data_IF_614052598422
#
_entry.id   IF_614052598422
#
_cell.length_a   1.000
_cell.length_b   1.000
_cell.length_c   1.000
_cell.angle_alpha   90.00
_cell.angle_beta   90.00
_cell.angle_gamma   90.00
#
_symmetry.space_group_name_H-M   'P 1'
#
loop_
_entity.id
_entity.type
_entity.pdbx_description
1 polymer ?
#
# COMPACT_ATOMS: atom_id res chain seq x y z
N UNK A 1 7.72 13.55 2.14
CA UNK A 1 8.45 12.18 2.09
C UNK A 1 9.08 11.26 3.03
N UNK A 2 8.00 9.91 2.33
CA UNK A 2 8.82 9.10 3.33
C UNK A 2 9.47 8.23 2.32
N UNK A 3 10.04 8.83 1.63
CA UNK A 3 11.70 7.72 1.32
C UNK A 3 12.76 7.16 2.04
N UNK A 4 12.83 5.89 1.76
CA UNK A 4 13.39 5.29 2.99
C UNK A 4 12.79 5.20 3.95
N UNK A 5 11.88 5.62 4.51
CA UNK A 5 10.96 5.38 5.51
C UNK A 5 11.09 4.31 6.25
N UNK A 6 11.50 3.80 7.33
CA UNK A 6 11.59 2.06 8.21
C UNK A 6 9.85 2.62 8.93
N UNK A 7 9.21 1.94 8.54
CA UNK A 7 7.54 1.97 8.52
C UNK A 7 7.26 0.57 8.81
N UNK A 8 8.26 -0.29 9.07
CA UNK A 8 7.76 -1.84 9.40
C UNK A 8 6.96 -1.98 10.31
N UNK A 9 5.79 -2.70 10.64
CA UNK A 9 4.93 -2.21 11.64
C UNK A 9 4.00 -1.09 12.73
N UNK A 10 4.02 -0.18 11.31
CA UNK A 10 3.67 1.33 11.95
C UNK A 10 1.99 0.94 11.65
N UNK A 11 1.22 1.76 12.71
CA UNK A 11 -0.10 2.20 12.06
C UNK A 11 -0.20 2.95 11.61
N UNK A 12 -1.02 2.67 10.70
CA UNK A 12 -1.16 3.80 9.51
C UNK A 12 -2.35 3.79 8.86
N UNK A 13 -3.28 3.26 10.00
CA UNK A 13 -4.26 3.40 9.83
C UNK A 13 -5.48 4.55 10.08
N UNK A 14 -6.71 4.89 8.86
CA UNK A 14 -7.02 6.30 8.07
C UNK A 14 -5.55 7.12 7.73
N UNK A 15 -4.61 6.62 7.40
CA UNK A 15 -2.98 7.76 7.03
C UNK A 15 -3.69 8.17 5.49
N UNK A 16 -3.48 9.83 5.52
CA UNK A 16 -2.81 10.17 4.40
C UNK A 16 -1.81 10.58 3.79
N UNK A 17 -2.33 9.38 2.59
CA UNK A 17 -0.54 9.78 1.97
C UNK A 17 -0.57 9.94 0.30
N UNK A 18 -1.75 10.93 0.55
CA UNK A 18 -1.58 11.85 -0.82
C UNK A 18 -0.71 11.87 -1.41
N UNK A 19 -0.14 11.84 -2.72
CA UNK A 19 1.09 12.03 -3.90
C UNK A 19 2.12 12.10 -2.93
N UNK A 20 2.21 10.82 -2.06
CA UNK A 20 3.61 10.90 -0.79
C UNK A 20 4.41 10.06 -1.96
N UNK A 21 5.67 10.13 -1.92
CA UNK A 21 7.13 9.97 -2.11
C UNK A 21 7.06 8.36 -1.27
N UNK A 22 6.53 7.33 -1.93
CA UNK A 22 6.95 5.99 -1.25
C UNK A 22 7.94 5.29 -1.58
N UNK A 23 8.81 5.71 -2.60
CA UNK A 23 9.83 4.87 -3.56
C UNK A 23 10.69 4.71 -2.25
N UNK A 24 10.78 2.80 -2.52
CA UNK A 24 11.91 2.30 -1.38
C UNK A 24 11.47 2.49 -0.10
N UNK A 25 10.03 2.70 0.10
CA UNK A 25 9.47 2.39 1.12
C UNK A 25 9.18 1.12 2.20
N UNK A 26 9.72 0.70 3.68
CA UNK A 26 9.48 -0.66 3.89
C UNK A 26 8.26 -0.32 4.65
N UNK A 27 7.04 -1.09 4.32
CA UNK A 27 5.93 -1.27 4.68
C UNK A 27 5.54 -2.62 5.62
N UNK A 28 6.30 -3.01 5.79
CA UNK A 28 6.23 -4.63 6.26
C UNK A 28 5.87 -4.95 7.38
N UNK A 29 4.37 -5.56 7.41
CA UNK A 29 4.08 -5.61 8.87
C UNK A 29 2.77 -4.49 9.16
N UNK A 30 3.25 -3.31 8.47
CA UNK A 30 2.31 -2.06 9.01
C UNK A 30 0.86 -2.37 8.49
N UNK A 31 -0.44 -1.35 9.05
CA UNK A 31 -1.26 -1.62 9.20
C UNK A 31 -2.04 -0.43 8.40
N UNK A 32 -2.22 -0.59 6.88
CA UNK A 32 -2.69 0.78 6.49
C UNK A 32 -4.42 0.92 6.13
N UNK A 33 -4.74 0.07 6.86
CA UNK A 33 -6.40 0.33 6.98
C UNK A 33 -7.02 1.37 6.67
N UNK A 34 -8.14 1.73 6.24
CA UNK A 34 -7.93 2.55 5.28
C UNK A 34 -7.57 4.07 4.58
N UNK A 35 -6.04 3.24 4.62
CA UNK A 35 -5.38 4.47 4.55
C UNK A 35 -5.70 5.10 2.50
N UNK A 36 -5.30 6.04 1.87
CA UNK A 36 -5.28 7.03 1.10
C UNK A 36 -3.76 7.27 0.63
N UNK A 37 -3.68 6.01 -0.67
CA UNK A 37 -2.20 6.65 -1.03
C UNK A 37 -2.83 6.90 -2.57
N UNK A 38 -3.61 7.97 -3.12
CA UNK A 38 -4.05 8.35 -4.48
C UNK A 38 -2.72 9.03 -4.62
N UNK A 39 -2.10 9.20 -5.85
CA UNK A 39 -1.31 9.94 -6.29
C UNK A 39 0.52 9.50 -5.74
N UNK A 40 0.20 8.29 -5.07
CA UNK A 40 1.66 8.09 -4.27
C UNK A 40 2.35 7.34 -5.15
N UNK A 41 3.60 7.68 -5.35
CA UNK A 41 4.75 6.87 -5.92
C UNK A 41 5.39 5.93 -4.96
N UNK A 42 4.86 4.43 -5.91
CA UNK A 42 6.24 3.03 -5.85
C UNK A 42 6.76 2.88 -7.07
N UNK A 43 7.62 2.07 -6.55
CA UNK A 43 8.91 1.40 -7.27
C UNK A 43 8.64 0.00 -6.99
N UNK A 44 9.23 -0.99 -7.64
CA UNK A 44 9.47 -2.18 -7.46
C UNK A 44 10.14 -2.45 -5.86
N UNK A 45 10.88 -1.49 -5.42
CA UNK A 45 11.77 -1.87 -3.64
C UNK A 45 10.64 -1.68 -2.73
N UNK A 46 9.67 -0.61 -2.67
CA UNK A 46 9.00 -0.94 -1.62
C UNK A 46 8.35 -2.38 -1.14
N UNK A 47 8.17 -2.44 0.21
CA UNK A 47 8.34 -3.56 0.46
C UNK A 47 6.50 -3.37 1.39
N UNK A 48 6.40 -4.06 0.89
CA UNK A 48 4.81 -4.58 1.46
C UNK A 48 3.99 -5.99 2.09
N UNK A 49 4.92 -6.62 2.42
CA UNK A 49 4.75 -8.35 2.80
C UNK A 49 4.21 -8.02 4.19
N UNK A 50 3.65 -8.47 4.24
CA UNK A 50 2.67 -8.77 5.88
C UNK A 50 2.03 -7.63 5.80
N UNK A 51 1.78 -6.60 5.07
CA UNK A 51 0.84 -5.57 5.27
C UNK A 51 -0.33 -5.47 5.07
N UNK A 52 -1.10 -5.19 5.89
CA UNK A 52 -3.09 -4.90 6.55
C UNK A 52 -3.27 -3.37 5.39
N UNK A 53 -3.87 -3.58 4.36
CA UNK A 53 -4.24 -3.06 3.69
C UNK A 53 -5.47 -2.82 3.25
N UNK A 54 -6.43 -3.16 3.95
CA UNK A 54 -8.06 -3.31 4.26
C UNK A 54 -8.79 -1.65 3.49
N UNK A 55 -9.21 -1.65 2.91
CA UNK A 55 -10.18 -0.41 2.47
C UNK A 55 -8.59 0.62 2.06
N UNK A 56 -7.77 -0.02 1.70
CA UNK A 56 -6.90 1.26 1.20
C UNK A 56 -7.39 1.61 -0.47
N UNK A 57 -6.99 3.03 -0.48
CA UNK A 57 -6.66 3.42 -1.64
C UNK A 57 -5.46 3.23 -2.31
N UNK A 58 -5.09 2.64 -3.57
CA UNK A 58 -4.39 2.50 -4.56
C UNK A 58 -4.02 3.71 -4.80
N UNK A 59 -2.65 3.91 -5.47
CA UNK A 59 -2.61 5.45 -6.20
C UNK A 59 -3.13 5.64 -7.69
N UNK A 60 -3.85 4.74 -8.35
CA UNK A 60 -4.66 4.66 -9.54
C UNK A 60 -6.17 5.38 -8.94
N UNK A 61 -6.01 5.24 -7.71
CA UNK A 61 -7.65 5.63 -6.78
C UNK A 61 -8.17 3.75 -6.67
N UNK A 62 -7.56 3.08 -6.85
CA UNK A 62 -8.75 1.57 -6.95
C UNK A 62 -8.24 1.30 -5.16
N UNK A 63 -9.35 0.86 -4.75
CA UNK A 63 -9.79 0.49 -3.63
C UNK A 63 -9.36 -1.06 -3.11
N UNK A 64 -8.60 -1.52 -2.05
CA UNK A 64 -7.83 -2.60 -2.45
C UNK A 64 -8.09 -3.54 -0.72
N UNK A 65 -8.12 -4.53 -0.65
CA UNK A 65 -8.32 -5.20 0.77
C UNK A 65 -7.10 -6.56 0.91
N UNK A 66 -7.21 -6.88 2.20
CA UNK A 66 -6.30 -7.96 2.08
C UNK A 66 -6.21 -9.20 1.33
N UNK A 67 -7.24 -9.14 0.54
CA UNK A 67 -7.39 -10.51 -0.37
C UNK A 67 -6.75 -10.40 -1.43
N UNK A 68 -6.57 -8.80 -1.60
CA UNK A 68 -5.68 -8.68 -3.25
C UNK A 68 -4.15 -8.36 -2.73
N UNK A 69 -3.80 -9.80 -3.28
CA UNK A 69 -2.08 -9.70 -3.41
C UNK A 69 -0.82 -8.84 -4.22
N UNK A 70 -0.19 -7.86 -3.62
CA UNK A 70 0.51 -6.74 -3.72
C UNK A 70 2.02 -7.36 -3.69
N UNK A 71 2.31 -8.12 -5.01
CA UNK A 71 3.94 -9.20 -4.54
C UNK A 71 4.72 -7.89 -5.06
N UNK A 72 4.42 -7.25 -6.23
CA UNK A 72 5.50 -6.52 -7.30
C UNK A 72 4.74 -5.03 -7.03
N UNK A 73 3.86 -4.42 -6.63
CA UNK A 73 3.40 -3.28 -7.21
C UNK A 73 2.32 -3.46 -8.17
N UNK A 74 1.63 -5.49 -9.24
CA UNK A 74 0.28 -5.22 -9.56
C UNK A 74 -0.45 -5.71 -8.56
N UNK A 75 -1.42 -4.85 -8.29
CA UNK A 75 -2.75 -5.54 -7.13
C UNK A 75 -3.58 -6.51 -8.43
N UNK A 76 -3.14 -7.65 -7.82
CA UNK A 76 -3.67 -9.18 -8.32
C UNK A 76 -5.12 -9.14 -7.83
N UNK A 77 -5.61 -8.13 -8.35
CA UNK A 77 -7.48 -8.29 -8.28
C UNK A 77 -7.46 -9.58 -8.10
N UNK A 78 -7.94 -10.20 -7.15
CA UNK A 78 -9.17 -11.63 -7.23
C UNK A 78 -9.63 -11.19 -8.45
N UNK A 79 -9.53 -11.49 -9.63
CA UNK A 79 -10.57 -11.59 -10.43
C UNK A 79 -11.83 -12.55 -9.91
N UNK A 80 -13.00 -12.18 -9.42
CA UNK A 80 -13.90 -13.27 -9.55
C UNK A 80 -14.54 -13.37 -10.93
N UNK A 81 -14.04 -14.79 -11.54
CA UNK A 81 -13.71 -15.44 -12.18
C UNK A 81 -15.64 -15.31 -12.12
N UNK A 82 -16.52 -14.95 -13.00
CA UNK A 82 -17.13 -15.48 -13.71
C UNK A 82 -16.54 -16.73 -14.36
#
# INVERSE_FOLDING_TARGET
CLYQAGVQGANLTDAQLLEADLTAANFEGANLTNADLTGAEFNRRARLEGAIINNTTMPDGTIVNNNQVLYDGTILSNKQTE
#
